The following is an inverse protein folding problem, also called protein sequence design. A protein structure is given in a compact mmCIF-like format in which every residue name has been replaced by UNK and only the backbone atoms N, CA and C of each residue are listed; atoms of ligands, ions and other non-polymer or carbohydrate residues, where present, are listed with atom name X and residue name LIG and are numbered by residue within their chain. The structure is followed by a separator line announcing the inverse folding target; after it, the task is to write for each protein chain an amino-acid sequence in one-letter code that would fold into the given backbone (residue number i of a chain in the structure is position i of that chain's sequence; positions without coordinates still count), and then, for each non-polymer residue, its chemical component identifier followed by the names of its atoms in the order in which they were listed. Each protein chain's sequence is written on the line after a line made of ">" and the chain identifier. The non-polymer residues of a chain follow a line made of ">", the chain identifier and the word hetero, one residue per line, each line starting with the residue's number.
data_IF_339135713818
#
_entry.id   IF_339135713818
#
_cell.length_a   1.000
_cell.length_b   1.000
_cell.length_c   1.000
_cell.angle_alpha   90.00
_cell.angle_beta   90.00
_cell.angle_gamma   90.00
#
_symmetry.space_group_name_H-M   'P 1'
#
loop_
_entity.id
_entity.type
_entity.pdbx_description
1 polymer ?
#
# COMPACT_ATOMS: atom_id res chain seq x y z
N UNK A 1 18.95 -17.45 -14.27
CA UNK A 1 17.98 -17.76 -13.39
C UNK A 1 16.42 -17.26 -13.85
N UNK A 2 15.15 -17.94 -13.77
CA UNK A 2 14.55 -17.11 -14.40
C UNK A 2 13.14 -17.17 -13.27
N UNK A 3 13.38 -15.81 -11.94
CA UNK A 3 13.14 -15.27 -11.67
C UNK A 3 11.21 -15.19 -11.77
N UNK A 4 10.73 -16.27 -10.49
CA UNK A 4 9.09 -16.36 -11.07
C UNK A 4 8.32 -15.15 -10.32
N UNK A 5 7.36 -15.34 -11.35
CA UNK A 5 5.95 -14.14 -11.14
C UNK A 5 6.10 -12.96 -10.11
N UNK A 6 6.43 -14.21 -8.94
CA UNK A 6 5.96 -13.80 -7.25
C UNK A 6 7.40 -12.35 -7.19
N UNK A 7 8.95 -13.35 -7.39
CA UNK A 7 10.21 -12.99 -7.07
C UNK A 7 9.85 -11.30 -8.10
N UNK A 8 9.55 -11.15 -9.49
CA UNK A 8 9.51 -9.68 -10.15
C UNK A 8 8.74 -8.99 -9.25
N UNK A 9 7.84 -9.18 -8.98
CA UNK A 9 6.47 -8.48 -8.47
C UNK A 9 7.45 -7.70 -6.91
N UNK A 10 7.89 -8.73 -6.01
CA UNK A 10 8.59 -8.32 -4.70
C UNK A 10 9.97 -7.58 -5.11
N UNK A 11 10.91 -7.93 -6.06
CA UNK A 11 11.64 -6.92 -6.58
C UNK A 11 11.57 -5.32 -6.91
N UNK A 12 10.32 -5.55 -7.90
CA UNK A 12 10.18 -4.04 -8.64
C UNK A 12 9.44 -3.40 -7.36
N UNK A 13 8.82 -3.73 -5.91
CA UNK A 13 8.15 -2.88 -4.76
C UNK A 13 9.20 -2.83 -3.82
N UNK A 14 10.16 -3.86 -3.92
CA UNK A 14 11.81 -3.12 -3.31
C UNK A 14 12.23 -1.80 -4.16
N UNK A 15 12.72 -2.25 -5.40
CA UNK A 15 12.97 -0.67 -6.15
C UNK A 15 12.35 0.33 -6.33
N UNK A 16 11.09 0.09 -6.29
CA UNK A 16 9.87 1.26 -6.11
C UNK A 16 10.23 1.93 -4.47
N UNK A 17 10.29 0.82 -3.43
CA UNK A 17 10.66 1.55 -2.39
C UNK A 17 11.46 2.43 -1.83
N UNK A 18 12.63 1.68 -2.52
CA UNK A 18 14.38 2.48 -2.36
C UNK A 18 14.09 3.39 -3.26
N UNK A 19 13.73 3.52 -3.99
CA UNK A 19 13.63 5.14 -5.23
C UNK A 19 12.86 6.10 -4.24
N UNK A 20 11.66 5.97 -3.71
CA UNK A 20 11.29 6.85 -2.79
C UNK A 20 11.96 7.50 -1.67
N UNK A 21 12.39 6.37 -0.58
CA UNK A 21 13.37 6.35 0.36
C UNK A 21 13.84 7.81 -0.16
N UNK A 22 14.71 7.39 -1.08
CA UNK A 22 16.16 8.48 -1.96
C UNK A 22 15.24 10.12 -2.18
N UNK A 23 14.52 9.71 -2.45
CA UNK A 23 13.86 11.54 -3.13
C UNK A 23 13.44 11.72 -1.77
N UNK A 24 12.49 11.20 -0.90
CA UNK A 24 12.23 11.73 0.47
C UNK A 24 13.30 11.52 1.75
N UNK A 25 14.33 11.78 1.32
CA UNK A 25 15.29 11.52 2.55
C UNK A 25 14.99 10.40 3.55
N UNK A 26 13.89 9.53 3.30
CA UNK A 26 13.55 8.61 4.27
C UNK A 26 14.26 7.69 4.84
N UNK A 27 14.58 6.90 5.56
CA UNK A 27 14.78 5.54 5.92
C UNK A 27 14.15 5.04 5.76
N UNK A 28 14.14 3.62 5.62
CA UNK A 28 14.05 1.94 5.25
C UNK A 28 12.50 2.13 6.88
N UNK A 29 13.32 2.62 7.91
CA UNK A 29 12.04 2.49 9.00
C UNK A 29 11.01 3.56 9.21
N UNK A 30 11.25 4.35 8.72
CA UNK A 30 9.97 5.46 8.72
C UNK A 30 9.63 5.32 7.56
N UNK A 31 9.78 4.92 5.80
CA UNK A 31 8.28 4.23 5.38
C UNK A 31 7.85 2.82 5.59
N UNK A 32 8.63 2.11 6.03
CA UNK A 32 7.71 0.97 6.94
C UNK A 32 6.72 1.39 8.22
N UNK A 33 7.29 1.92 9.02
CA UNK A 33 6.03 2.78 9.73
C UNK A 33 5.16 3.36 8.94
N UNK A 34 5.70 4.62 8.08
CA UNK A 34 4.11 5.04 7.68
C UNK A 34 3.25 4.00 6.65
N UNK A 35 4.19 3.32 6.20
CA UNK A 35 3.09 1.89 5.60
C UNK A 35 2.17 1.20 6.46
N UNK A 36 2.16 1.41 7.85
CA UNK A 36 2.05 0.14 8.88
C UNK A 36 0.90 1.39 9.61
N UNK A 37 1.20 2.69 9.56
CA UNK A 37 0.22 3.99 10.10
C UNK A 37 -0.83 3.65 9.41
N UNK A 38 -0.27 3.85 7.90
CA UNK A 38 -1.90 4.01 6.78
C UNK A 38 -2.62 2.80 6.99
N UNK A 39 -1.97 1.33 6.52
CA UNK A 39 -2.92 0.27 6.95
C UNK A 39 -3.81 0.64 8.67
N UNK A 40 -3.39 0.49 9.23
CA UNK A 40 -3.99 1.03 10.42
C UNK A 40 -5.50 2.04 10.39
N UNK A 41 -4.99 3.20 9.60
CA UNK A 41 -6.32 3.88 9.14
C UNK A 41 -6.78 3.82 7.92
N UNK A 42 -6.37 2.72 7.41
CA UNK A 42 -7.01 2.43 5.94
C UNK A 42 -8.34 1.66 7.00
N UNK A 43 -7.89 0.54 8.03
CA UNK A 43 -9.09 -0.27 8.55
C UNK A 43 -9.92 1.02 9.12
N UNK A 44 -9.62 1.72 10.05
CA UNK A 44 -10.61 2.25 10.83
C UNK A 44 -11.54 3.19 10.05
N UNK A 45 -10.75 3.79 8.97
CA UNK A 45 -12.01 3.93 7.70
C UNK A 45 -12.57 3.17 6.97
N UNK A 46 -12.50 1.81 6.87
CA UNK A 46 -13.41 1.24 6.62
C UNK A 46 -14.52 0.67 7.29
N UNK A 47 -14.62 1.40 8.40
CA UNK A 47 -15.30 1.23 9.92
C UNK A 47 -14.88 -0.67 10.71
N UNK A 48 -13.97 -0.60 9.96
CA UNK A 48 -13.33 -1.88 11.02
C UNK A 48 -12.20 -2.07 11.59
N UNK A 49 -13.44 -1.96 12.98
CA UNK A 49 -12.16 -1.50 14.32
C UNK A 49 -12.33 -3.00 15.31
N UNK A 50 -11.42 -2.52 16.54
CA UNK A 50 -11.36 -3.56 17.39
C UNK A 50 -10.35 -4.74 17.05
N UNK A 51 -11.21 -5.69 17.36
CA UNK A 51 -10.44 -7.15 17.09
C UNK A 51 -10.55 -7.61 15.50
N UNK A 52 -11.31 -7.00 14.79
CA UNK A 52 -11.49 -7.53 13.15
C UNK A 52 -10.03 -6.60 12.30
N UNK A 53 -10.16 -5.62 13.00
CA UNK A 53 -8.70 -5.08 12.28
C UNK A 53 -7.81 -5.31 12.88
N UNK A 54 -7.22 -6.29 13.93
CA UNK A 54 -6.15 -7.08 14.57
C UNK A 54 -6.34 -8.10 13.54
N UNK A 55 -7.51 -8.86 13.41
CA UNK A 55 -7.68 -9.93 12.45
C UNK A 55 -6.90 -9.87 10.83
N UNK A 56 -7.00 -8.64 10.17
CA UNK A 56 -6.91 -8.59 8.66
C UNK A 56 -5.39 -8.32 8.86
N UNK A 57 -4.98 -7.33 10.06
CA UNK A 57 -3.76 -6.57 9.88
C UNK A 57 -2.47 -8.13 10.54
N UNK A 58 -3.21 -8.88 11.09
CA UNK A 58 -2.63 -10.24 11.39
C UNK A 58 -2.47 -11.05 10.00
N UNK A 59 -2.75 -10.91 9.04
CA UNK A 59 -3.06 -11.70 7.57
C UNK A 59 -2.07 -11.88 6.71
N UNK A 60 -1.00 -12.19 6.08
CA UNK A 60 -0.21 -12.38 5.28
C UNK A 60 -0.71 -11.86 3.95
N UNK A 61 -2.08 -12.34 3.43
CA UNK A 61 -2.45 -11.82 2.79
C UNK A 61 -3.03 -10.05 2.58
N UNK A 62 -3.52 -9.98 3.44
CA UNK A 62 -3.63 -8.42 3.63
C UNK A 62 -1.94 -7.61 3.34
N UNK A 63 -1.20 -8.29 4.35
CA UNK A 63 0.31 -7.23 3.70
C UNK A 63 0.75 -7.41 1.80
N UNK A 64 0.47 -8.47 1.90
CA UNK A 64 0.52 -8.71 0.36
C UNK A 64 0.02 -8.00 -0.75
N UNK A 65 -1.72 -8.02 -0.57
CA UNK A 65 -2.29 -6.79 -1.05
C UNK A 65 -1.71 -5.58 -0.85
N UNK A 66 -1.50 -4.79 0.60
CA UNK A 66 -1.34 -3.09 0.93
C UNK A 66 -0.25 -3.06 0.17
N UNK A 67 1.35 -4.16 0.26
CA UNK A 67 2.50 -3.61 -0.57
C UNK A 67 2.10 -3.61 -2.12
N UNK A 68 1.07 -4.15 -2.58
CA UNK A 68 1.17 -3.84 -4.33
C UNK A 68 0.37 -2.57 -4.36
N UNK A 69 -0.65 -2.03 -3.24
CA UNK A 69 -1.25 -0.70 -3.47
C UNK A 69 -0.54 0.73 -3.57
N UNK A 70 0.46 -0.14 -2.42
CA UNK A 70 2.07 0.97 -2.32
C UNK A 70 2.83 1.15 -3.32
N UNK A 71 2.71 0.12 -3.81
CA UNK A 71 3.96 0.03 -5.43
C UNK A 71 3.18 0.89 -6.57
N UNK A 72 1.34 0.46 -6.33
CA UNK A 72 1.35 1.43 -7.58
C UNK A 72 0.97 3.17 -7.30
N UNK A 73 0.86 3.64 -5.75
CA UNK A 73 1.49 4.83 -5.24
C UNK A 73 3.03 5.56 -5.75
N UNK A 74 3.83 4.54 -5.05
CA UNK A 74 4.94 4.69 -5.24
C UNK A 74 5.84 5.45 -6.59
N UNK A 75 4.95 4.02 -7.47
CA UNK A 75 5.69 4.53 -8.75
C UNK A 75 4.60 5.56 -9.67
N UNK A 76 3.69 6.04 -9.46
CA UNK A 76 2.65 7.42 -9.94
C UNK A 76 3.40 9.05 -9.09
N UNK A 77 4.00 8.46 -7.80
CA UNK A 77 4.53 9.47 -7.15
C UNK A 77 6.34 9.86 -7.86
N UNK A 78 6.66 8.66 -8.17
CA UNK A 78 8.40 8.50 -8.57
C UNK A 78 8.03 9.46 -10.10
N UNK A 79 7.21 8.67 -10.99
CA UNK A 79 6.92 9.59 -11.86
C UNK A 79 6.17 11.37 -12.11
N UNK A 80 5.88 11.72 -11.03
CA UNK A 80 5.34 13.12 -11.06
C UNK A 80 6.49 13.67 -10.65
N UNK A 81 7.06 13.29 -9.69
CA UNK A 81 8.30 13.91 -8.49
C UNK A 81 9.55 14.03 -9.85
N UNK A 82 9.82 13.04 -10.92
CA UNK A 82 10.93 13.74 -11.77
C UNK A 82 10.11 14.64 -12.78
N UNK A 83 8.87 14.91 -12.80
CA UNK A 83 8.37 15.96 -13.55
C UNK A 83 8.56 17.26 -12.97
N UNK A 84 8.11 17.39 -12.07
CA UNK A 84 8.11 18.70 -11.35
C UNK A 84 8.77 18.45 -9.95
N UNK A 85 10.22 18.93 -9.98
CA UNK A 85 11.25 18.89 -8.83
C UNK A 85 10.47 20.00 -7.51
N UNK A 86 10.84 19.35 -6.31
CA UNK A 86 9.55 20.29 -5.10
C UNK A 86 11.01 20.10 -4.26
N UNK A 87 10.61 20.95 -3.53
CA UNK A 87 11.48 21.30 -1.80
C UNK A 87 10.76 19.51 -1.42
N UNK A 88 12.03 19.31 -0.69
CA UNK A 88 11.73 18.11 0.02
C UNK A 88 10.73 17.98 1.11
N UNK A 89 10.21 18.79 1.62
CA UNK A 89 9.09 19.25 2.70
C UNK A 89 7.86 19.07 2.31
N UNK A 90 7.69 19.90 0.98
CA UNK A 90 6.44 19.75 0.21
C UNK A 90 6.59 18.29 -0.19
N UNK A 91 7.44 17.81 -1.10
CA UNK A 91 7.39 16.27 -1.56
C UNK A 91 7.12 15.08 -0.69
N UNK A 92 7.13 15.53 0.84
CA UNK A 92 7.26 14.61 1.90
C UNK A 92 5.75 14.56 1.84
N UNK A 93 5.42 15.84 2.30
CA UNK A 93 3.91 15.87 2.69
C UNK A 93 2.65 15.83 1.35
N UNK A 94 3.49 15.50 -0.09
CA UNK A 94 2.53 15.19 -1.33
C UNK A 94 2.29 14.12 -0.84
N UNK A 95 3.78 13.09 -0.79
CA UNK A 95 3.80 11.69 -0.26
C UNK A 95 2.74 11.35 0.26
N UNK A 96 2.72 11.80 1.73
CA UNK A 96 2.00 11.76 2.52
C UNK A 96 0.39 11.60 2.38
N UNK A 97 0.10 12.20 1.46
CA UNK A 97 -1.42 12.45 1.17
C UNK A 97 -1.75 11.63 0.68
N UNK A 98 -1.00 11.11 -1.08
CA UNK A 98 -1.35 10.36 -1.61
C UNK A 98 -1.45 9.06 -0.66
N UNK A 99 -1.38 8.85 0.39
CA UNK A 99 -1.51 7.47 0.45
C UNK A 99 -2.66 7.20 1.65
N UNK A 100 -2.74 8.61 1.99
CA UNK A 100 -4.16 8.83 3.18
C UNK A 100 -5.75 9.40 2.35
N UNK A 101 -5.56 9.65 1.44
CA UNK A 101 -6.28 9.69 0.51
C UNK A 101 -6.72 8.51 -0.60
N UNK A 102 -6.08 7.60 -0.10
CA UNK A 102 -6.39 6.22 -1.38
C UNK A 102 -7.62 5.96 -1.81
N UNK A 103 -8.63 6.24 -1.08
CA UNK A 103 -10.01 5.81 -1.04
C UNK A 103 -10.72 7.37 -2.65
N UNK A 104 -10.26 8.70 -2.33
CA UNK A 104 -10.41 9.11 -2.63
C UNK A 104 -8.81 10.01 -3.98
N UNK A 105 -8.48 8.94 -4.59
CA UNK A 105 -7.06 8.98 -5.18
C UNK A 105 -7.33 9.77 -6.68
N UNK A 106 -6.78 10.77 -7.17
CA UNK A 106 -7.17 11.42 -8.09
C UNK A 106 -7.43 10.76 -9.44
N UNK A 107 -6.42 9.49 -9.43
CA UNK A 107 -6.52 8.74 -10.75
C UNK A 107 -7.64 7.60 -10.55
N UNK A 108 -8.28 7.47 -11.39
CA UNK A 108 -9.99 6.63 -11.15
C UNK A 108 -9.37 4.98 -11.92
N UNK A 109 -7.89 5.04 -12.25
CA UNK A 109 -7.73 4.08 -12.70
C UNK A 109 -7.14 2.99 -11.48
N UNK A 110 -6.27 3.94 -10.92
CA UNK A 110 -5.49 3.51 -9.87
C UNK A 110 -6.79 3.62 -8.57
N UNK A 111 -7.75 4.26 -8.27
CA UNK A 111 -8.78 3.75 -7.52
C UNK A 111 -9.40 2.98 -7.73
N UNK A 112 -9.88 2.02 -9.30
CA UNK A 112 -10.79 0.72 -9.18
C UNK A 112 -9.71 -0.09 -9.36
N UNK A 113 -8.65 -0.04 -9.20
CA UNK A 113 -7.46 -1.57 -9.23
C UNK A 113 -7.11 -1.85 -7.51
N UNK A 114 -7.20 -0.53 -6.71
CA UNK A 114 -7.07 -0.39 -4.75
C UNK A 114 -8.90 -1.53 -4.57
N UNK A 115 -9.61 -0.46 -5.17
CA UNK A 115 -11.24 -1.28 -4.48
C UNK A 115 -11.24 -2.61 -4.95
N UNK A 116 -11.39 -3.08 -6.24
CA UNK A 116 -11.56 -4.13 -7.36
C UNK A 116 -11.39 -5.33 -6.65
N UNK A 117 -9.56 -5.22 -5.99
CA UNK A 117 -8.78 -5.91 -5.46
C UNK A 117 -9.05 -5.95 -3.95
N UNK A 118 -9.59 -5.01 -3.12
CA UNK A 118 -9.81 -5.26 -1.94
C UNK A 118 -10.82 -5.90 -1.53
N UNK A 119 -11.86 -6.18 -2.73
CA UNK A 119 -13.26 -7.00 -2.43
C UNK A 119 -12.96 -8.17 -2.56
N UNK A 120 -12.08 -8.61 -3.06
CA UNK A 120 -11.42 -10.33 -3.68
C UNK A 120 -10.85 -10.72 -2.46
N UNK A 121 -10.21 -9.92 -2.00
CA UNK A 121 -9.02 -10.16 -0.76
C UNK A 121 -9.76 -10.18 0.61
N UNK A 122 -10.78 -9.26 0.77
CA UNK A 122 -11.58 -9.47 2.10
C UNK A 122 -12.51 -10.58 1.56
N UNK A 123 -13.40 -11.16 0.61
CA UNK A 123 -14.01 -12.12 0.57
C UNK A 123 -13.24 -13.71 0.60
N UNK A 124 -11.76 -13.23 0.12
CA UNK A 124 -11.27 -14.63 0.15
C UNK A 124 -10.75 -14.79 1.95
N UNK A 125 -10.46 -13.95 2.72
CA UNK A 125 -10.26 -13.94 4.13
C UNK A 125 -11.63 -14.10 4.93
N UNK A 126 -12.34 -14.24 4.74
CA UNK A 126 -14.13 -14.55 5.04
C UNK A 126 -14.22 -16.10 4.90
N UNK A 127 -13.98 -16.14 3.65
CA UNK A 127 -14.42 -17.65 3.17
C UNK A 127 -12.51 -18.45 3.56
N UNK A 128 -11.86 -18.26 4.01
CA UNK A 128 -10.79 -18.91 4.92
C UNK A 128 -11.32 -19.18 6.58
N UNK A 129 -12.07 -18.18 7.19
CA UNK A 129 -12.33 -18.07 8.10
C UNK A 129 -13.60 -19.04 8.49
N UNK A 130 -14.71 -18.79 7.46
CA UNK A 130 -15.96 -20.13 7.82
C UNK A 130 -15.69 -21.43 7.67
N UNK A 131 -14.54 -21.40 6.64
CA UNK A 131 -14.19 -22.80 6.49
C UNK A 131 -13.09 -23.23 7.81
N UNK A 132 -12.77 -22.63 8.62
CA UNK A 132 -11.43 -23.15 10.13
C UNK A 132 -12.69 -23.25 10.55
N UNK A 133 -14.19 -22.63 11.12
CA UNK A 133 -14.70 -22.77 11.84
C UNK A 133 -16.08 -23.56 11.71
N UNK A 134 -16.60 -24.08 10.64
CA UNK A 134 -17.43 -25.25 10.10
C UNK A 134 -16.89 -26.65 9.86
#
# INVERSE_FOLDING_TARGET
>A
MKHTIKEQREMRQAELAHQVCRLLEFDRRRHSALMFEQACAYMENLAVSGEVAQEFLSEPTFWSWWKQQWAIIDEAFIMQARQSPMAADIMRSWYESMHREIDTYPDAIIWQIIHCSYEKMASGLITKKVRAHG
#
